data_IF_890880756171
#
_entry.id   IF_890880756171
#
_cell.length_a   1.000
_cell.length_b   1.000
_cell.length_c   1.000
_cell.angle_alpha   90.00
_cell.angle_beta   90.00
_cell.angle_gamma   90.00
#
_symmetry.space_group_name_H-M   'P 1'
#
loop_
_entity.id
_entity.type
_entity.pdbx_description
1 polymer ?
#
# COMPACT_ATOMS: atom_id res chain seq x y z
N UNK A 1 11.98 -4.66 -16.42
CA UNK A 1 11.12 -3.65 -16.85
C UNK A 1 9.85 -4.20 -15.32
N UNK A 2 10.19 -2.72 -14.77
CA UNK A 2 8.61 -2.58 -14.02
C UNK A 2 7.38 -2.58 -13.87
N UNK A 3 6.60 -3.72 -13.55
CA UNK A 3 5.56 -4.15 -12.97
C UNK A 3 4.56 -3.80 -12.42
N UNK A 4 3.25 -3.18 -12.22
CA UNK A 4 2.73 -2.65 -11.46
C UNK A 4 1.17 -3.57 -11.64
N UNK A 5 0.64 -3.96 -10.43
CA UNK A 5 -0.40 -4.64 -10.43
C UNK A 5 -1.50 -4.02 -9.42
N UNK A 6 -2.69 -3.63 -10.56
CA UNK A 6 -4.12 -3.09 -10.07
C UNK A 6 -5.13 -3.68 -10.32
N UNK A 7 -6.40 -3.80 -10.18
CA UNK A 7 -7.41 -4.05 -10.30
C UNK A 7 -8.27 -5.11 -9.13
N UNK A 8 -9.29 -4.42 -8.49
CA UNK A 8 -9.62 -5.06 -7.10
C UNK A 8 -9.24 -5.31 -6.40
N UNK A 9 -8.16 -4.46 -6.11
CA UNK A 9 -6.91 -5.29 -4.69
C UNK A 9 -7.54 -4.66 -3.68
N UNK A 10 -7.89 -5.40 -2.49
CA UNK A 10 -8.04 -5.53 -1.35
C UNK A 10 -7.34 -5.74 -0.32
N UNK A 11 -7.52 -5.38 1.34
CA UNK A 11 -6.53 -6.24 2.34
C UNK A 11 -6.60 -7.64 2.10
N UNK A 12 -7.80 -8.17 1.91
CA UNK A 12 -7.66 -9.61 1.77
C UNK A 12 -6.90 -10.51 0.89
N UNK A 13 -6.89 -10.01 -0.47
CA UNK A 13 -5.99 -10.18 -1.35
C UNK A 13 -4.80 -9.80 -2.02
N UNK A 14 -4.48 -9.10 -1.38
CA UNK A 14 -3.17 -8.28 -1.85
C UNK A 14 -1.77 -9.18 -1.38
N UNK A 15 -1.91 -9.28 -0.24
CA UNK A 15 -0.35 -10.54 -0.31
C UNK A 15 -0.37 -11.79 -0.51
N UNK A 16 -1.40 -12.21 -1.23
CA UNK A 16 -1.62 -13.87 -2.51
C UNK A 16 -1.19 -12.83 -3.80
N UNK A 17 -1.61 -11.98 -4.10
CA UNK A 17 -1.13 -10.73 -5.10
C UNK A 17 0.06 -10.60 -5.18
N UNK A 18 0.69 -10.25 -4.47
CA UNK A 18 2.17 -10.08 -4.57
C UNK A 18 2.81 -11.38 -4.20
N UNK A 19 2.95 -12.15 -3.63
CA UNK A 19 2.96 -13.89 -3.51
C UNK A 19 3.61 -14.29 -5.19
N UNK A 20 2.62 -14.48 -5.70
CA UNK A 20 2.22 -14.98 -7.12
C UNK A 20 2.69 -14.04 -7.89
N UNK A 21 2.82 -13.44 -8.66
CA UNK A 21 2.72 -11.89 -9.20
C UNK A 21 4.36 -11.68 -9.01
N UNK A 22 4.60 -11.20 -8.08
CA UNK A 22 5.85 -10.26 -7.36
C UNK A 22 6.11 -8.83 -8.40
N UNK A 23 5.17 -7.97 -8.00
CA UNK A 23 5.16 -7.23 -9.24
C UNK A 23 6.45 -6.15 -8.12
N UNK A 24 6.85 -5.17 -8.94
CA UNK A 24 7.21 -3.78 -8.39
C UNK A 24 6.71 -3.12 -7.42
N UNK A 25 5.15 -2.58 -7.89
CA UNK A 25 4.93 -2.39 -6.93
C UNK A 25 3.07 -2.28 -7.38
N UNK A 26 2.27 -2.16 -6.39
CA UNK A 26 0.75 -2.49 -6.05
C UNK A 26 -0.14 -1.17 -6.32
N UNK A 27 -1.29 -1.42 -7.11
CA UNK A 27 -2.39 0.21 -7.34
C UNK A 27 -3.45 -0.71 -6.44
N UNK A 28 -4.18 0.81 -5.69
CA UNK A 28 -5.64 0.05 -4.89
C UNK A 28 -6.20 0.94 -4.89
N UNK A 29 -7.50 1.66 -5.69
CA UNK A 29 -8.80 2.26 -5.71
C UNK A 29 -9.87 2.04 -5.29
N UNK A 30 -10.83 1.42 -5.71
CA UNK A 30 -12.39 0.49 -4.38
C UNK A 30 -12.08 -0.17 -3.53
N UNK A 31 -10.64 -0.72 -3.84
CA UNK A 31 -11.17 -2.01 -2.18
C UNK A 31 -11.16 -0.99 -1.07
N UNK A 32 -10.31 0.01 -1.18
CA UNK A 32 -10.22 1.14 0.18
C UNK A 32 -11.05 1.77 0.34
N UNK A 33 -12.17 2.21 -0.36
CA UNK A 33 -13.59 2.94 -0.18
C UNK A 33 -14.21 2.85 0.86
N UNK A 34 -14.63 3.11 1.55
CA UNK A 34 -15.83 3.01 2.75
C UNK A 34 -17.35 2.23 1.87
N UNK A 35 -17.10 2.98 0.82
CA UNK A 35 -18.36 2.31 -0.65
C UNK A 35 -17.67 2.12 -2.01
N UNK A 36 -17.40 0.75 -2.02
CA UNK A 36 -16.83 0.70 -3.58
C UNK A 36 -17.65 2.28 -4.65
N UNK A 37 -16.86 2.64 -5.62
CA UNK A 37 -16.98 3.15 -6.60
C UNK A 37 -17.87 4.65 -6.08
N UNK A 38 -17.21 5.29 -4.73
CA UNK A 38 -17.70 6.29 -4.38
C UNK A 38 -16.97 6.84 -3.98
N UNK A 39 -15.68 6.97 -4.00
CA UNK A 39 -14.47 7.24 -4.25
C UNK A 39 -14.06 7.91 -2.68
N UNK A 40 -14.82 8.30 -1.89
CA UNK A 40 -14.73 8.54 -0.27
C UNK A 40 -13.68 7.23 -0.05
N UNK A 41 -12.75 7.39 0.68
CA UNK A 41 -11.07 6.28 1.18
C UNK A 41 -11.48 5.99 2.93
N UNK A 42 -11.15 4.80 3.03
CA UNK A 42 -11.72 4.81 4.60
C UNK A 42 -10.41 4.73 4.90
N UNK A 43 -9.83 5.09 6.16
CA UNK A 43 -8.64 4.80 6.43
C UNK A 43 -8.48 3.90 7.32
N UNK A 44 -8.98 3.30 7.93
CA UNK A 44 -8.71 1.62 8.32
C UNK A 44 -8.66 0.78 7.41
N UNK A 45 -9.50 1.03 6.38
CA UNK A 45 -9.06 -0.08 4.92
C UNK A 45 -7.42 0.25 4.60
N UNK A 46 -7.32 1.74 4.32
CA UNK A 46 -5.91 1.77 3.49
C UNK A 46 -5.01 1.41 4.59
N UNK A 47 -5.09 1.06 6.09
CA UNK A 47 -4.19 0.78 6.74
C UNK A 47 -3.80 -0.77 6.66
N UNK A 48 -5.08 -1.26 6.59
CA UNK A 48 -4.89 -2.36 6.52
C UNK A 48 -4.00 -3.25 5.69
N UNK A 49 -4.54 -2.49 4.05
CA UNK A 49 -4.02 -2.99 2.80
C UNK A 49 -2.69 -2.76 2.89
N UNK A 50 -1.89 -1.71 3.62
CA UNK A 50 -0.47 -1.04 3.52
C UNK A 50 0.54 -1.94 4.20
N UNK A 51 -0.49 -2.11 5.53
CA UNK A 51 0.06 -3.43 6.39
C UNK A 51 -0.19 -4.60 5.69
N UNK A 52 -1.17 -5.38 5.22
CA UNK A 52 -0.71 -6.71 4.14
C UNK A 52 0.44 -6.63 3.00
N UNK A 53 0.39 -5.61 1.95
CA UNK A 53 1.25 -5.08 1.02
C UNK A 53 2.40 -5.24 1.63
N UNK A 54 2.97 -4.58 2.57
CA UNK A 54 4.40 -4.15 3.47
C UNK A 54 4.81 -5.81 3.38
N UNK A 55 3.77 -6.25 4.28
CA UNK A 55 4.18 -7.24 4.90
C UNK A 55 4.36 -8.80 3.89
N UNK A 56 3.98 -8.93 3.15
CA UNK A 56 4.41 -9.99 1.94
C UNK A 56 5.22 -9.21 1.08
N UNK A 57 5.54 -8.33 0.54
CA UNK A 57 6.33 -7.17 -0.10
C UNK A 57 7.97 -7.52 0.65
N UNK A 58 8.32 -7.40 1.81
CA UNK A 58 8.82 -8.12 2.54
C UNK A 58 9.16 -9.65 2.22
N UNK A 59 8.42 -10.73 2.38
CA UNK A 59 8.55 -11.86 2.15
C UNK A 59 8.93 -12.19 0.80
N UNK A 60 9.05 -11.16 -0.40
CA UNK A 60 9.59 -11.78 -1.95
C UNK A 60 10.79 -10.34 -2.13
N UNK A 61 10.88 -9.74 -0.93
CA UNK A 61 12.13 -8.53 -1.77
C UNK A 61 12.98 -9.41 -1.65
N UNK A 62 13.74 -9.88 -3.20
CA UNK A 62 15.02 -10.51 -2.92
C UNK A 62 16.25 -9.18 -3.80
N UNK A 63 15.30 -7.73 -4.03
CA UNK A 63 16.68 -6.71 -4.55
C UNK A 63 16.83 -6.24 -3.56
N UNK A 64 17.20 -6.08 -2.38
CA UNK A 64 17.92 -5.29 -1.40
C UNK A 64 17.24 -4.35 -0.71
N UNK A 65 15.93 -4.24 -1.44
CA UNK A 65 14.87 -2.53 -0.53
C UNK A 65 15.00 -3.10 1.29
N UNK A 66 15.79 -1.74 1.42
CA UNK A 66 15.21 -2.09 2.87
C UNK A 66 14.31 -0.92 3.32
N UNK A 67 13.12 -0.77 3.72
CA UNK A 67 12.57 0.12 4.53
C UNK A 67 13.24 0.90 5.46
N UNK A 68 13.00 2.58 5.14
CA UNK A 68 13.57 3.19 5.53
C UNK A 68 13.00 3.48 6.85
N UNK A 69 12.00 3.25 7.28
CA UNK A 69 10.78 3.61 8.09
C UNK A 69 9.71 2.56 8.45
N UNK A 70 9.95 2.01 9.16
CA UNK A 70 8.68 0.35 9.99
C UNK A 70 7.54 0.28 10.34
N UNK A 71 6.98 1.53 9.79
CA UNK A 71 5.00 2.33 9.83
C UNK A 71 4.92 2.63 8.94
N UNK A 72 3.58 1.78 8.31
CA UNK A 72 2.86 3.17 7.58
C UNK A 72 2.80 4.89 8.17
N UNK A 73 3.13 6.03 7.51
CA UNK A 73 2.80 6.77 7.76
C UNK A 73 1.49 6.79 8.22
N UNK A 74 0.71 7.47 9.42
CA UNK A 74 -0.72 7.78 9.50
C UNK A 74 -0.73 9.23 9.84
N UNK A 75 -1.38 9.94 8.70
CA UNK A 75 -1.16 11.15 8.44
C UNK A 75 -2.73 11.62 9.32
N UNK A 76 -3.59 10.79 10.50
CA UNK A 76 -4.10 11.77 11.65
C UNK A 76 -3.44 11.71 12.51
N UNK A 77 -2.19 11.05 12.47
CA UNK A 77 -0.88 10.88 13.79
C UNK A 77 -0.14 11.49 13.73
N UNK A 78 0.42 11.04 12.87
CA UNK A 78 1.97 12.24 12.68
C UNK A 78 1.66 13.31 11.75
N UNK A 79 2.46 14.13 12.50
CA UNK A 79 2.49 15.70 12.07
C UNK A 79 3.03 15.27 10.01
N UNK A 80 2.48 16.16 9.83
CA UNK A 80 2.65 16.18 8.09
C UNK A 80 4.14 17.03 8.19
N UNK A 81 5.40 16.35 7.70
CA UNK A 81 6.49 16.72 7.45
C UNK A 81 6.48 18.44 6.57
N UNK A 82 6.44 19.34 7.32
CA UNK A 82 6.60 20.74 6.53
C UNK A 82 7.44 21.26 5.14
N UNK A 83 8.39 19.84 5.34
CA UNK A 83 9.50 20.26 4.74
C UNK A 83 9.59 19.64 3.31
N UNK A 84 8.43 19.32 2.52
CA UNK A 84 7.90 18.63 1.48
C UNK A 84 7.34 18.93 0.88
N UNK A 85 6.67 20.24 1.29
CA UNK A 85 5.08 20.71 0.35
C UNK A 85 5.90 21.75 -0.62
N UNK A 86 7.10 21.57 -1.18
CA UNK A 86 7.65 22.33 -2.27
C UNK A 86 8.50 23.90 -1.75
N UNK A 87 10.27 22.72 -2.48
CA UNK A 87 11.26 23.76 -2.97
C UNK A 87 11.36 23.19 -4.32
#
# INVERSE_FOLDING_TARGET
ARLLLAGGLDADNVGEAIHRVRPWGVDVATGVETEPGRGRKDARRLARFIEKARRAGADVADDGWVPSDAAPYDWQADPTPLTDLGR
#
